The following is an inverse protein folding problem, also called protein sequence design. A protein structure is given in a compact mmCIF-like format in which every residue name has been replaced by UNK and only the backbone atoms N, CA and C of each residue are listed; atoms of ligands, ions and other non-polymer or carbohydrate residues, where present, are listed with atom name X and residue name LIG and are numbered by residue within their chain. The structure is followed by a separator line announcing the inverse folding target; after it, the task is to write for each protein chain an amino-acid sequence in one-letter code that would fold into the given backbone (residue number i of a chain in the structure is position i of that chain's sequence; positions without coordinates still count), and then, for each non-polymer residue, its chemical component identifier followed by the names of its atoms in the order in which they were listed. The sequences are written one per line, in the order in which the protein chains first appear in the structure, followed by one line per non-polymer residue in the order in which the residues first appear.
data_IF_251343441925
#
_entry.id   IF_251343441925
#
_cell.length_a   1.000
_cell.length_b   1.000
_cell.length_c   1.000
_cell.angle_alpha   90.00
_cell.angle_beta   90.00
_cell.angle_gamma   90.00
#
_symmetry.space_group_name_H-M   'P 1'
#
loop_
_entity.id
_entity.type
_entity.pdbx_description
1 polymer ?
#
# COMPACT_ATOMS: atom_id res chain seq x y z
N UNK A 1 -24.42 8.88 58.68
CA UNK A 1 -24.63 8.45 56.69
C UNK A 1 -24.53 9.60 56.07
N UNK A 2 -23.70 10.12 55.88
CA UNK A 2 -23.22 11.32 54.61
C UNK A 2 -21.90 11.36 53.98
N UNK A 3 -21.57 10.16 53.31
CA UNK A 3 -20.08 9.85 52.76
C UNK A 3 -20.46 9.15 51.38
N UNK A 4 -21.52 9.64 50.50
CA UNK A 4 -22.13 8.51 49.33
C UNK A 4 -22.42 9.71 48.01
N UNK A 5 -22.53 10.70 48.38
CA UNK A 5 -23.04 11.91 47.31
C UNK A 5 -22.22 13.00 46.62
N UNK A 6 -20.96 12.53 46.68
CA UNK A 6 -19.50 13.25 45.97
C UNK A 6 -18.97 12.07 44.87
N UNK A 7 -19.33 10.57 44.43
CA UNK A 7 -18.29 10.06 43.84
C UNK A 7 -19.53 10.47 42.24
N UNK A 8 -20.51 11.10 42.04
CA UNK A 8 -21.76 10.61 40.95
C UNK A 8 -21.31 11.77 39.85
N UNK A 9 -20.40 12.89 40.33
CA UNK A 9 -20.27 14.28 39.66
C UNK A 9 -18.77 14.42 38.45
N UNK A 10 -18.03 13.02 38.95
CA UNK A 10 -16.83 13.15 38.28
C UNK A 10 -16.72 11.90 37.22
N UNK A 11 -17.46 11.54 36.99
CA UNK A 11 -17.60 9.87 35.88
C UNK A 11 -18.29 10.24 34.90
N UNK A 12 -18.55 11.76 34.52
CA UNK A 12 -19.21 12.23 32.93
C UNK A 12 -18.16 12.84 31.95
N UNK A 13 -17.24 13.37 32.06
CA UNK A 13 -15.76 13.78 31.07
C UNK A 13 -15.05 12.90 30.56
N UNK A 14 -15.36 11.68 30.15
CA UNK A 14 -14.55 10.50 29.98
C UNK A 14 -15.01 9.73 28.45
N UNK A 15 -16.29 9.90 28.16
CA UNK A 15 -17.11 9.04 27.21
C UNK A 15 -17.32 10.25 25.73
N UNK A 16 -16.12 11.20 25.83
CA UNK A 16 -16.55 11.43 24.24
C UNK A 16 -14.89 11.28 23.80
N UNK A 17 -14.63 10.14 23.21
CA UNK A 17 -13.81 9.67 22.46
C UNK A 17 -14.62 10.14 20.87
N UNK A 18 -14.09 11.36 20.57
CA UNK A 18 -14.30 11.94 19.67
C UNK A 18 -13.40 11.57 18.80
N UNK A 19 -13.58 9.93 17.92
CA UNK A 19 -12.27 9.60 16.81
C UNK A 19 -12.51 10.76 16.11
N UNK A 20 -10.62 11.68 17.00
CA UNK A 20 -9.63 12.36 15.99
C UNK A 20 -9.93 11.65 14.41
N UNK A 21 -10.63 12.38 13.33
CA UNK A 21 -10.50 11.70 12.23
C UNK A 21 -8.67 12.17 11.97
N UNK A 22 -8.16 11.57 12.34
CA UNK A 22 -6.25 12.12 12.40
C UNK A 22 -6.24 12.27 11.00
N UNK A 23 -6.12 13.58 10.37
CA UNK A 23 -5.92 13.56 8.86
C UNK A 23 -4.71 13.04 8.56
N UNK A 24 -5.02 11.67 7.14
CA UNK A 24 -3.78 11.43 7.17
C UNK A 24 -2.82 12.27 5.90
N UNK A 25 -1.58 12.40 6.79
CA UNK A 25 -1.01 13.37 5.92
C UNK A 25 -0.90 12.67 4.61
N UNK A 26 -0.55 13.44 2.81
CA UNK A 26 -0.62 12.64 2.15
C UNK A 26 0.88 13.06 1.86
N UNK A 27 1.47 11.50 1.32
CA UNK A 27 2.68 11.14 1.07
C UNK A 27 3.31 11.64 0.10
N UNK A 28 4.53 12.72 0.22
CA UNK A 28 4.95 13.57 -1.28
C UNK A 28 5.36 12.92 -2.60
N UNK A 29 5.86 11.63 -2.50
CA UNK A 29 6.20 11.09 -3.17
C UNK A 29 5.16 10.91 -4.28
N UNK A 30 3.77 10.20 -4.05
CA UNK A 30 2.88 10.32 -4.53
C UNK A 30 2.55 11.21 -6.01
N UNK A 31 2.67 12.72 -5.45
CA UNK A 31 2.47 13.98 -6.23
C UNK A 31 4.15 13.94 -6.62
N UNK A 32 5.04 13.13 -7.29
CA UNK A 32 6.58 13.55 -7.35
C UNK A 32 6.22 12.65 -9.11
N UNK A 33 6.77 13.79 -10.38
CA UNK A 33 6.69 13.48 -11.46
C UNK A 33 8.11 12.50 -11.85
N UNK A 34 8.93 12.44 -11.02
CA UNK A 34 10.27 11.40 -10.75
C UNK A 34 9.75 10.41 -10.52
N UNK A 35 9.37 10.48 -9.36
CA UNK A 35 8.81 8.80 -8.92
C UNK A 35 7.81 8.54 -10.17
N UNK A 36 6.88 8.63 -10.91
CA UNK A 36 6.01 8.05 -11.57
C UNK A 36 6.91 7.83 -13.33
N UNK A 37 7.66 8.84 -13.34
CA UNK A 37 9.10 8.30 -14.43
C UNK A 37 9.78 7.11 -13.97
N UNK A 38 10.22 7.16 -12.70
CA UNK A 38 10.91 5.84 -12.45
C UNK A 38 10.20 4.26 -12.35
N UNK A 39 8.72 4.71 -11.75
CA UNK A 39 8.28 3.44 -12.10
C UNK A 39 7.40 3.09 -13.04
N UNK A 40 7.42 3.68 -14.38
CA UNK A 40 6.89 3.96 -15.65
C UNK A 40 8.02 3.13 -16.24
N UNK A 41 9.44 3.86 -16.27
CA UNK A 41 10.64 3.13 -16.73
C UNK A 41 10.70 1.19 -16.01
N UNK A 42 10.36 0.92 -15.08
CA UNK A 42 10.68 -0.13 -14.28
C UNK A 42 9.68 -0.89 -15.42
N UNK A 43 8.56 -0.92 -14.75
CA UNK A 43 7.27 -1.45 -14.93
C UNK A 43 7.13 -1.43 -16.69
N UNK A 44 7.61 -0.81 -17.47
CA UNK A 44 7.46 -1.24 -18.69
C UNK A 44 8.88 -2.16 -19.41
N UNK A 45 9.73 -1.98 -18.26
CA UNK A 45 10.74 -2.99 -18.58
C UNK A 45 10.10 -4.58 -17.96
N UNK A 46 9.25 -4.70 -17.04
CA UNK A 46 9.00 -6.10 -16.56
C UNK A 46 8.03 -6.23 -16.91
N UNK A 47 6.93 -6.00 -17.74
CA UNK A 47 5.72 -5.77 -18.97
C UNK A 47 6.47 -6.85 -19.99
N UNK A 48 7.61 -5.76 -20.59
CA UNK A 48 7.59 -6.59 -21.99
C UNK A 48 8.63 -8.29 -21.91
N UNK A 49 8.90 -8.53 -20.95
CA UNK A 49 9.18 -10.11 -19.96
C UNK A 49 7.94 -10.59 -19.69
N UNK A 50 7.08 -9.85 -19.24
CA UNK A 50 5.79 -10.88 -18.44
C UNK A 50 5.28 -11.29 -20.11
N UNK A 51 4.84 -12.77 -20.01
CA UNK A 51 4.22 -13.35 -21.26
C UNK A 51 2.56 -13.81 -20.67
N UNK A 52 2.07 -13.47 -19.70
CA UNK A 52 0.88 -13.69 -19.29
C UNK A 52 0.13 -12.28 -19.26
N UNK A 53 -0.45 -11.85 -20.04
CA UNK A 53 -1.07 -10.05 -19.64
C UNK A 53 -2.26 -10.37 -19.36
N UNK A 54 -2.87 -11.79 -18.88
CA UNK A 54 -4.68 -11.98 -19.08
C UNK A 54 -4.56 -11.85 -17.02
N UNK A 55 -3.66 -12.52 -16.75
CA UNK A 55 -3.59 -12.49 -15.12
C UNK A 55 -3.46 -11.52 -15.07
N UNK A 56 -4.07 -10.69 -13.41
CA UNK A 56 -3.82 -9.77 -12.56
C UNK A 56 -3.44 -10.18 -11.32
N UNK A 57 -2.25 -9.61 -10.65
CA UNK A 57 -2.20 -9.87 -9.27
C UNK A 57 -3.26 -9.31 -8.04
N UNK A 58 -2.77 -7.69 -8.71
CA UNK A 58 -3.38 -6.91 -8.12
C UNK A 58 -5.25 -6.79 -7.61
N UNK A 59 -5.42 -6.77 -6.66
CA UNK A 59 -7.02 -6.88 -7.31
C UNK A 59 -7.55 -5.17 -7.76
N UNK A 60 -8.71 -5.22 -8.41
CA UNK A 60 -9.23 -4.46 -9.58
C UNK A 60 -9.97 -3.36 -8.62
N UNK A 61 -9.62 -2.10 -8.36
CA UNK A 61 -10.81 -1.22 -7.52
C UNK A 61 -10.93 -0.13 -8.87
N UNK A 62 -12.38 0.20 -9.06
CA UNK A 62 -12.95 0.83 -10.15
C UNK A 62 -12.73 2.41 -9.35
N UNK A 63 -12.76 3.03 -10.12
CA UNK A 63 -12.95 5.07 -9.85
C UNK A 63 -14.33 4.83 -8.35
N UNK A 64 -15.33 4.16 -8.12
CA UNK A 64 -16.10 3.92 -7.24
C UNK A 64 -15.48 3.85 -5.43
N UNK A 65 -14.65 2.48 -6.04
CA UNK A 65 -14.17 1.74 -5.21
C UNK A 65 -12.73 2.83 -4.53
N UNK A 66 -12.07 3.48 -5.69
CA UNK A 66 -10.86 4.26 -4.66
C UNK A 66 -11.55 5.25 -3.90
N UNK A 67 -12.81 5.57 -4.54
CA UNK A 67 -13.13 7.09 -3.54
C UNK A 67 -13.96 5.82 -1.64
N UNK A 68 -13.35 4.64 -1.70
CA UNK A 68 -14.00 3.96 -0.52
C UNK A 68 -13.30 4.49 0.39
N UNK A 69 -13.39 4.67 1.65
CA UNK A 69 -12.34 5.28 2.91
C UNK A 69 -11.27 4.21 3.23
N UNK A 70 -11.91 3.01 3.63
CA UNK A 70 -10.40 2.11 3.44
C UNK A 70 -9.97 1.34 2.17
N UNK A 71 -9.88 2.09 0.53
CA UNK A 71 -9.27 1.84 -0.12
C UNK A 71 -7.36 2.10 -0.22
N UNK A 72 -7.33 3.18 0.26
CA UNK A 72 -6.09 3.74 0.49
C UNK A 72 -5.09 3.02 1.83
N UNK A 73 -6.20 2.66 2.78
CA UNK A 73 -5.59 1.29 3.79
C UNK A 73 -5.02 -0.17 2.93
N UNK A 74 -6.48 -0.50 2.44
CA UNK A 74 -5.70 -1.54 1.57
C UNK A 74 -4.60 -1.79 0.81
N UNK A 75 -4.51 -0.91 0.13
CA UNK A 75 -3.43 -0.33 -1.27
C UNK A 75 -2.22 -0.25 -0.42
N UNK A 76 -2.52 0.36 0.71
CA UNK A 76 -0.73 0.19 1.71
C UNK A 76 -0.63 -0.89 2.46
N UNK A 77 -1.49 -1.88 2.91
CA UNK A 77 -0.97 -2.86 3.51
C UNK A 77 -0.49 -3.95 2.09
N UNK A 78 -0.64 -3.22 0.94
CA UNK A 78 -0.57 -4.17 -0.43
C UNK A 78 1.00 -3.70 -0.54
N UNK A 79 1.06 -2.67 -0.13
CA UNK A 79 2.70 -1.89 -0.42
C UNK A 79 3.44 -2.43 0.37
N UNK A 80 2.98 -2.37 1.64
CA UNK A 80 4.29 -2.75 2.80
C UNK A 80 4.51 -4.14 2.37
N UNK A 81 3.66 -5.08 1.85
CA UNK A 81 4.22 -6.48 1.43
C UNK A 81 5.04 -6.65 0.50
N UNK A 82 4.85 -5.76 -1.15
CA UNK A 82 5.62 -5.29 -1.81
C UNK A 82 6.97 -4.91 -1.66
N UNK A 83 7.48 -3.68 0.01
CA UNK A 83 8.63 -3.62 0.15
C UNK A 83 8.69 -4.61 1.02
N UNK A 84 8.56 -5.76 1.02
CA UNK A 84 9.22 -6.97 2.05
C UNK A 84 9.96 -8.01 1.21
N UNK A 85 8.70 -8.88 0.11
CA UNK A 85 8.80 -9.51 -0.70
C UNK A 85 9.26 -9.21 -2.12
N UNK A 86 8.90 -8.30 -2.44
CA UNK A 86 8.54 -7.82 -4.05
C UNK A 86 10.05 -7.08 -4.51
N UNK A 87 10.26 -5.61 -4.20
CA UNK A 87 11.03 -4.54 -4.48
C UNK A 87 12.58 -4.54 -3.54
N UNK A 88 12.92 -5.89 -3.92
CA UNK A 88 14.25 -6.09 -3.06
C UNK A 88 15.37 -4.89 -4.22
N UNK A 89 16.55 -4.38 -2.77
CA UNK A 89 17.30 -3.17 -3.84
C UNK A 89 18.48 -3.68 -2.94
N UNK A 90 18.58 -4.48 -2.54
CA UNK A 90 20.03 -5.17 -2.03
C UNK A 90 20.13 -6.53 -2.79
N UNK A 91 19.37 -7.18 -3.48
CA UNK A 91 19.35 -8.43 -4.51
C UNK A 91 20.16 -7.64 -5.91
N UNK A 92 21.03 -8.25 -6.44
CA UNK A 92 22.18 -7.59 -7.41
C UNK A 92 21.58 -8.01 -8.49
N UNK A 93 21.07 -9.24 -8.78
CA UNK A 93 20.54 -9.95 -9.87
C UNK A 93 19.30 -8.22 -9.96
N UNK A 94 18.33 -8.27 -9.55
CA UNK A 94 17.32 -7.54 -9.21
C UNK A 94 17.47 -6.09 -9.79
N UNK A 95 18.80 -5.27 -8.73
CA UNK A 95 19.43 -4.37 -9.22
C UNK A 95 19.35 -4.15 -10.99
N UNK A 96 20.63 -5.19 -11.25
CA UNK A 96 20.92 -5.23 -12.76
C UNK A 96 19.81 -5.08 -13.45
N UNK A 97 18.67 -5.92 -13.32
CA UNK A 97 17.44 -6.24 -14.22
C UNK A 97 16.78 -4.87 -14.45
N UNK A 98 16.95 -4.30 -12.90
CA UNK A 98 15.98 -3.22 -13.02
C UNK A 98 16.72 -1.83 -11.90
N UNK A 99 17.42 -0.93 -13.10
CA UNK A 99 18.02 0.18 -12.63
C UNK A 99 17.29 1.12 -11.49
N UNK A 100 16.51 1.18 -11.74
CA UNK A 100 15.57 2.04 -10.62
C UNK A 100 14.92 1.64 -9.67
N UNK A 101 14.95 0.47 -9.55
CA UNK A 101 14.65 0.04 -8.24
C UNK A 101 15.01 0.15 -6.66
N UNK A 102 16.28 0.93 -6.50
CA UNK A 102 16.99 1.82 -5.77
C UNK A 102 15.39 3.27 -5.34
N UNK A 103 15.75 3.85 -6.39
CA UNK A 103 15.06 5.13 -6.30
C UNK A 103 13.66 4.81 -6.13
N UNK A 104 12.51 3.90 -6.99
CA UNK A 104 11.04 3.76 -6.31
C UNK A 104 11.40 2.77 -5.20
N UNK A 105 12.08 1.77 -4.54
CA UNK A 105 11.84 1.69 -3.54
C UNK A 105 12.06 2.31 -2.38
N UNK A 106 12.81 3.35 -2.22
CA UNK A 106 12.99 4.32 -1.51
C UNK A 106 11.86 5.31 -1.56
N UNK A 107 11.20 5.98 -2.19
CA UNK A 107 10.23 6.30 -2.35
C UNK A 107 8.70 5.87 -2.17
N UNK A 108 8.49 4.59 -2.41
CA UNK A 108 7.50 3.93 -1.84
C UNK A 108 7.79 3.57 -0.50
N UNK A 109 9.21 3.31 0.04
CA UNK A 109 9.24 3.38 1.18
C UNK A 109 8.46 4.39 2.19
N UNK A 110 8.68 5.77 1.61
CA UNK A 110 8.24 7.10 2.44
C UNK A 110 7.10 6.80 2.96
N UNK A 111 6.20 6.74 1.15
CA UNK A 111 5.21 6.59 1.10
C UNK A 111 4.45 5.53 2.92
N UNK A 112 4.89 4.45 2.47
CA UNK A 112 4.50 3.17 3.38
C UNK A 112 4.63 3.85 4.82
N UNK A 113 5.62 4.46 5.01
CA UNK A 113 6.03 4.90 6.85
C UNK A 113 5.06 6.15 6.89
N UNK A 114 4.45 6.76 5.74
CA UNK A 114 3.43 8.14 6.35
C UNK A 114 1.96 7.07 6.68
N UNK A 115 1.75 6.66 5.78
CA UNK A 115 1.10 5.66 5.67
C UNK A 115 0.29 4.71 6.56
N UNK A 116 1.02 3.73 6.55
CA UNK A 116 0.91 2.71 7.91
C UNK A 116 0.60 2.91 8.76
N UNK A 117 1.24 4.06 9.79
CA UNK A 117 0.55 4.02 10.80
C UNK A 117 -0.83 4.23 11.20
N UNK A 118 -1.79 4.66 10.41
CA UNK A 118 -3.03 4.83 10.11
C UNK A 118 -3.60 3.21 9.35
N UNK A 119 -3.02 2.58 9.21
CA UNK A 119 -3.96 1.63 8.03
C UNK A 119 -3.33 0.25 8.97
N UNK A 120 -2.71 -0.02 9.61
CA UNK A 120 -2.43 -1.45 10.52
C UNK A 120 -3.72 -2.39 10.62
N UNK A 121 -4.69 -2.00 10.95
CA UNK A 121 -6.02 -2.71 10.89
C UNK A 121 -6.43 -3.18 9.77
N UNK A 122 -6.36 -3.19 8.40
CA UNK A 122 -6.01 -3.23 7.16
C UNK A 122 -5.37 -4.60 7.24
N UNK A 123 -4.58 -5.02 7.62
CA UNK A 123 -3.31 -5.91 7.57
C UNK A 123 -3.80 -7.32 7.00
N UNK A 124 -5.46 -7.49 7.86
CA UNK A 124 -6.10 -8.67 7.25
C UNK A 124 -7.17 -8.53 6.62
N UNK A 125 -7.40 -7.70 5.94
CA UNK A 125 -8.30 -7.35 4.94
C UNK A 125 -8.62 -8.25 3.79
N UNK A 126 -9.41 -8.70 3.37
CA UNK A 126 -9.79 -9.79 2.33
C UNK A 126 -8.97 -9.72 1.32
N UNK A 127 -9.33 -8.27 0.63
CA UNK A 127 -8.14 -7.79 -0.21
C UNK A 127 -6.51 -7.90 -0.53
N UNK A 128 -6.22 -7.91 0.83
CA UNK A 128 -4.51 -7.86 1.09
C UNK A 128 -4.45 -9.29 1.34
N UNK A 129 -5.32 -9.98 1.96
CA UNK A 129 -4.94 -12.05 2.33
C UNK A 129 -5.43 -12.21 0.89
N UNK A 130 -6.10 -11.69 -0.16
CA UNK A 130 -6.74 -12.55 -1.64
C UNK A 130 -5.46 -12.10 -2.49
N UNK A 131 -4.80 -10.74 -2.35
CA UNK A 131 -3.46 -10.02 -3.03
C UNK A 131 -2.34 -11.43 -2.99
N UNK A 132 -1.97 -11.60 -1.32
CA UNK A 132 -1.01 -12.71 -0.92
C UNK A 132 -0.99 -13.66 -1.16
N UNK A 133 -2.52 -14.41 -1.43
CA UNK A 133 -2.60 -15.98 -1.74
C UNK A 133 -2.68 -16.20 -3.21
N UNK A 134 -2.99 -14.54 -4.13
CA UNK A 134 -2.04 -14.95 -5.44
C UNK A 134 -1.39 -15.06 -5.78
N UNK A 135 -0.36 -14.17 -5.29
CA UNK A 135 1.29 -13.98 -5.62
C UNK A 135 2.07 -15.20 -5.24
N UNK A 136 1.27 -15.76 -4.12
CA UNK A 136 2.01 -17.23 -3.59
C UNK A 136 1.26 -18.41 -4.77
N UNK A 137 0.45 -17.98 -5.23
CA UNK A 137 -0.06 -19.35 -6.21
C UNK A 137 0.77 -19.04 -7.41
N UNK A 138 0.75 -17.85 -7.74
CA UNK A 138 1.28 -17.91 -9.30
C UNK A 138 2.56 -17.84 -9.10
N UNK A 139 3.22 -17.80 -7.86
CA UNK A 139 4.76 -18.32 -7.61
C UNK A 139 5.03 -19.43 -7.10
N UNK A 140 4.09 -19.93 -7.20
CA UNK A 140 4.36 -21.67 -6.90
C UNK A 140 5.55 -22.49 -7.75
N UNK A 141 5.55 -22.33 -9.06
CA UNK A 141 6.21 -22.51 -10.11
C UNK A 141 7.17 -21.87 -10.35
N UNK A 142 7.25 -20.45 -10.19
CA UNK A 142 8.64 -19.49 -10.34
C UNK A 142 8.48 -18.27 -9.51
N UNK A 143 9.28 -17.97 -8.20
CA UNK A 143 9.45 -16.79 -7.86
C UNK A 143 9.60 -15.76 -8.42
N UNK A 144 10.65 -16.07 -9.26
CA UNK A 144 11.30 -14.85 -10.38
C UNK A 144 9.90 -14.66 -11.29
N UNK A 145 9.43 -15.18 -11.88
CA UNK A 145 8.04 -15.10 -12.61
C UNK A 145 7.07 -14.01 -11.83
N UNK A 146 6.70 -14.68 -10.65
CA UNK A 146 5.39 -13.74 -9.67
C UNK A 146 6.17 -12.19 -9.40
N UNK A 147 7.66 -12.21 -9.01
CA UNK A 147 8.33 -10.97 -8.93
C UNK A 147 8.31 -9.74 -10.09
N UNK A 148 8.97 -10.59 -10.97
CA UNK A 148 8.70 -10.05 -12.64
C UNK A 148 7.03 -9.50 -12.58
N UNK A 149 6.22 -10.33 -12.39
CA UNK A 149 4.80 -9.56 -12.91
C UNK A 149 4.30 -8.84 -11.71
N UNK A 150 4.27 -8.94 -10.49
CA UNK A 150 4.25 -8.01 -9.57
C UNK A 150 5.28 -6.50 -9.94
N UNK A 151 6.10 -6.48 -10.19
CA UNK A 151 7.15 -5.57 -10.52
C UNK A 151 6.14 -4.85 -11.74
N UNK A 152 5.89 -5.24 -12.72
CA UNK A 152 5.07 -5.08 -13.62
C UNK A 152 3.52 -3.98 -13.38
N UNK A 153 3.11 -4.05 -12.10
CA UNK A 153 2.09 -3.85 -11.39
C UNK A 153 1.90 -2.60 -10.64
N UNK A 154 3.39 -2.49 -10.28
CA UNK A 154 3.45 -1.47 -9.24
C UNK A 154 2.85 -0.11 -9.48
N UNK A 155 3.53 0.20 -10.78
CA UNK A 155 2.59 1.51 -11.21
C UNK A 155 1.01 1.61 -11.05
N UNK A 156 -0.01 0.42 -11.25
CA UNK A 156 -1.08 0.67 -10.81
C UNK A 156 -1.48 0.54 -9.44
N UNK A 157 -0.39 0.02 -8.38
CA UNK A 157 -0.59 -0.03 -7.18
C UNK A 157 -0.04 1.42 -6.86
N UNK A 158 0.66 1.97 -7.36
CA UNK A 158 0.90 3.25 -7.25
C UNK A 158 0.19 4.42 -7.55
N UNK A 159 -0.93 4.60 -8.64
CA UNK A 159 -2.00 4.77 -9.29
C UNK A 159 -3.08 4.56 -7.96
N UNK A 160 -3.52 3.39 -7.88
CA UNK A 160 -4.19 3.27 -6.63
C UNK A 160 -4.35 4.12 -5.20
N UNK A 161 -3.12 4.02 -4.59
CA UNK A 161 -2.52 5.01 -3.51
C UNK A 161 -2.51 6.49 -3.89
N UNK A 162 -2.21 6.57 -5.05
CA UNK A 162 -2.40 8.32 -5.70
C UNK A 162 -3.82 8.80 -5.13
N UNK A 163 -4.77 7.98 -6.23
CA UNK A 163 -6.17 8.21 -5.98
C UNK A 163 -6.61 7.98 -4.62
N UNK A 164 -6.45 7.11 -4.14
CA UNK A 164 -7.33 6.85 -2.68
C UNK A 164 -6.72 7.59 -1.23
N UNK A 165 -5.81 7.92 -1.27
CA UNK A 165 -5.04 8.72 -0.56
C UNK A 165 -5.10 9.72 -0.40
N UNK A 166 -5.60 10.53 -0.94
CA UNK A 166 -6.00 12.10 -0.91
C UNK A 166 -6.26 12.62 0.82
N UNK A 167 -5.78 13.64 0.72
CA UNK A 167 -5.69 14.09 2.15
C UNK A 167 -7.25 14.37 2.27
N UNK A 168 -8.01 14.02 2.52
CA UNK A 168 -9.74 14.25 2.96
C UNK A 168 -9.47 15.35 3.86
N UNK A 169 -10.19 16.65 3.37
CA UNK A 169 -10.23 17.64 4.13
C UNK A 169 -12.11 17.17 5.08
#
# INVERSE_FOLDING_TARGET
MKFLTLLAVMCWCFVHGQAMHLMRPRPKPLDSPVTWNDLYVMTEHAQKEDKDHETRLLPVFSEVMLNEEGTCCINTMILDYYLKHILHADDHEHVDKYPQIRFVRSDLHRVSQILKPYCRDSAEHAQVTKYKERFSTFGRNSLTLARNKAVGETIILFHYLFESCSARM
#
